data_IF_014962223616
#
_entry.id   IF_014962223616
#
_cell.length_a   1.000
_cell.length_b   1.000
_cell.length_c   1.000
_cell.angle_alpha   90.00
_cell.angle_beta   90.00
_cell.angle_gamma   90.00
#
_symmetry.space_group_name_H-M   'P 1'
#
loop_
_entity.id
_entity.type
_entity.pdbx_description
1 polymer ?
#
# COMPACT_ATOMS: atom_id res chain seq x y z
N UNK A 1 6.04 -7.27 11.67
CA UNK A 1 4.99 -6.59 10.52
C UNK A 1 4.81 -5.21 9.90
N UNK A 2 5.35 -5.15 9.23
CA UNK A 2 4.80 -3.70 8.50
C UNK A 2 3.81 -3.26 7.84
N UNK A 3 3.12 -2.29 7.55
CA UNK A 3 2.31 -1.98 5.80
C UNK A 3 2.97 -0.91 5.39
N UNK A 4 2.87 -1.06 4.21
CA UNK A 4 3.70 -0.39 3.17
C UNK A 4 2.71 -0.27 2.11
N UNK A 5 3.14 1.23 1.71
CA UNK A 5 2.29 1.53 0.64
C UNK A 5 2.89 2.67 -0.37
N UNK A 6 3.25 2.73 -1.56
CA UNK A 6 3.95 3.70 -2.59
C UNK A 6 3.11 5.00 -3.46
N UNK A 7 3.42 6.19 -3.16
CA UNK A 7 2.89 7.10 -3.48
C UNK A 7 3.20 7.36 -5.02
N UNK A 8 2.87 7.63 -6.43
CA UNK A 8 2.95 7.70 -7.54
C UNK A 8 3.02 9.02 -8.78
N UNK A 9 3.58 8.74 -9.87
CA UNK A 9 2.98 9.62 -10.50
C UNK A 9 1.62 9.00 -11.64
N UNK A 10 1.49 8.25 -11.95
CA UNK A 10 0.37 7.50 -12.13
C UNK A 10 0.07 6.12 -11.83
N UNK A 11 -0.90 5.32 -12.62
CA UNK A 11 -1.19 4.37 -12.36
C UNK A 11 -0.61 2.71 -12.73
N UNK A 12 0.42 3.35 -13.81
CA UNK A 12 1.06 2.27 -14.62
C UNK A 12 2.41 2.00 -14.13
N UNK A 13 2.16 0.79 -12.97
CA UNK A 13 3.30 0.72 -12.34
C UNK A 13 4.70 0.74 -12.98
N UNK A 14 4.71 0.11 -14.42
CA UNK A 14 6.16 0.33 -15.37
C UNK A 14 6.46 1.44 -15.59
N UNK A 15 5.66 2.10 -15.66
CA UNK A 15 5.86 4.01 -16.20
C UNK A 15 5.88 4.69 -15.36
N UNK A 16 5.58 4.47 -13.99
CA UNK A 16 5.62 5.57 -12.86
C UNK A 16 6.87 5.74 -12.40
N UNK A 17 6.81 7.13 -11.87
CA UNK A 17 8.03 7.13 -10.98
C UNK A 17 6.97 7.41 -9.39
N UNK A 18 8.46 6.70 -8.59
CA UNK A 18 7.98 6.88 -7.19
C UNK A 18 8.25 8.19 -6.02
N UNK A 19 6.90 8.88 -6.03
CA UNK A 19 6.91 9.94 -5.24
C UNK A 19 7.11 9.56 -3.33
N UNK A 20 6.51 9.19 -2.94
CA UNK A 20 7.13 8.64 -1.92
C UNK A 20 6.56 7.41 -1.23
N UNK A 21 7.23 6.59 -0.33
CA UNK A 21 6.49 5.69 0.79
C UNK A 21 6.19 5.71 1.83
N UNK A 22 5.10 5.22 2.10
CA UNK A 22 4.34 5.48 3.67
C UNK A 22 4.57 4.02 4.37
N UNK A 23 4.55 4.13 5.54
CA UNK A 23 5.09 2.60 6.91
C UNK A 23 4.10 2.60 7.82
N UNK A 24 3.62 1.52 8.37
CA UNK A 24 3.02 2.12 9.66
C UNK A 24 3.31 0.67 9.78
N UNK A 25 3.39 0.23 11.24
CA UNK A 25 4.33 -0.81 12.01
C UNK A 25 3.05 -1.00 13.78
N UNK A 26 2.05 0.13 13.71
CA UNK A 26 1.24 0.19 14.75
C UNK A 26 -0.09 0.59 14.35
N UNK A 27 -0.83 0.49 14.91
CA UNK A 27 -2.42 1.44 14.64
C UNK A 27 -2.07 2.61 15.30
N UNK A 28 -2.51 3.73 14.29
CA UNK A 28 -2.06 4.84 15.00
C UNK A 28 -0.96 5.75 14.68
N UNK A 29 -0.54 4.94 14.40
CA UNK A 29 1.39 5.40 14.22
C UNK A 29 2.11 4.85 12.92
N UNK A 30 1.69 5.84 11.73
CA UNK A 30 2.47 6.01 10.50
C UNK A 30 3.67 6.92 10.03
N UNK A 31 4.00 6.76 9.32
CA UNK A 31 5.07 7.77 8.82
C UNK A 31 4.74 7.60 6.91
N UNK A 32 5.29 9.26 6.25
CA UNK A 32 5.51 8.91 5.28
C UNK A 32 6.60 9.84 4.74
N UNK A 33 7.49 8.94 3.81
CA UNK A 33 9.00 9.50 3.55
C UNK A 33 8.87 10.20 1.88
N UNK A 34 8.58 11.67 1.59
CA UNK A 34 8.63 12.11 0.47
C UNK A 34 10.14 12.11 -0.45
N UNK A 35 10.01 11.30 -1.26
CA UNK A 35 11.18 11.25 -2.51
C UNK A 35 10.96 12.30 -3.75
N UNK A 36 9.81 11.88 -4.25
CA UNK A 36 9.56 12.99 -5.44
C UNK A 36 9.04 14.27 -5.94
N UNK A 37 8.49 14.60 -4.25
CA UNK A 37 7.62 16.13 -4.52
C UNK A 37 8.28 17.05 -5.75
N UNK A 38 7.99 17.86 -5.90
CA UNK A 38 8.31 19.26 -6.56
C UNK A 38 8.44 20.30 -4.99
N UNK A 39 9.58 19.40 -3.96
CA UNK A 39 9.55 20.50 -2.69
C UNK A 39 10.99 19.93 -2.42
N UNK A 40 11.33 21.07 -1.84
CA UNK A 40 12.84 20.59 -1.29
C UNK A 40 12.55 20.31 0.31
N UNK A 41 11.66 19.54 0.35
CA UNK A 41 11.68 18.63 1.45
C UNK A 41 11.75 17.12 1.23
N UNK A 42 11.93 16.99 0.28
CA UNK A 42 12.45 15.38 -0.37
C UNK A 42 13.73 15.26 0.31
N UNK A 43 13.81 13.59 0.79
CA UNK A 43 14.18 13.02 0.91
C UNK A 43 15.68 12.03 -0.47
N UNK A 44 16.54 12.38 -0.85
CA UNK A 44 17.40 11.74 -1.58
C UNK A 44 16.81 10.15 -1.63
N UNK A 45 16.51 10.08 -3.57
CA UNK A 45 15.50 8.10 -3.53
C UNK A 45 16.60 7.20 -2.89
N UNK A 46 17.72 7.24 -3.58
CA UNK A 46 18.63 6.46 -2.96
C UNK A 46 19.21 6.39 -1.62
N UNK A 47 19.38 7.10 -0.80
CA UNK A 47 19.34 7.09 0.46
C UNK A 47 17.77 6.10 1.12
N UNK A 48 16.74 6.58 0.81
CA UNK A 48 15.79 6.23 1.35
C UNK A 48 15.29 4.63 0.79
N UNK A 49 15.83 4.55 -0.48
CA UNK A 49 16.28 3.03 -1.12
C UNK A 49 17.16 2.52 -0.18
N UNK A 50 17.94 2.69 -0.32
CA UNK A 50 19.03 1.93 0.71
C UNK A 50 18.83 1.33 2.06
N UNK A 51 17.89 2.23 2.62
CA UNK A 51 17.39 2.47 4.15
C UNK A 51 16.57 1.10 3.78
N UNK A 52 15.12 1.91 2.97
CA UNK A 52 14.44 0.24 2.90
C UNK A 52 14.60 -0.75 2.63
N UNK A 53 15.62 -1.37 1.69
CA UNK A 53 15.70 -2.41 1.48
C UNK A 53 16.02 -3.66 2.58
N UNK A 54 17.10 -3.63 2.98
CA UNK A 54 17.13 -4.71 4.06
C UNK A 54 15.91 -4.66 5.23
N UNK A 55 15.14 -3.60 5.13
CA UNK A 55 13.70 -4.04 6.22
C UNK A 55 12.45 -4.72 5.16
N UNK A 56 12.39 -4.32 3.84
CA UNK A 56 11.73 -4.77 2.44
C UNK A 56 12.15 -6.09 2.42
N UNK A 57 12.91 -6.87 2.25
CA UNK A 57 13.57 -7.82 1.73
C UNK A 57 14.05 -8.96 2.69
N UNK A 58 13.49 -8.35 3.58
CA UNK A 58 13.68 -9.20 5.09
C UNK A 58 12.61 -10.57 5.02
N UNK A 59 13.13 -11.35 4.89
CA UNK A 59 11.83 -12.94 4.90
C UNK A 59 11.30 -12.59 6.46
N UNK A 60 11.85 -12.44 7.87
CA UNK A 60 11.28 -12.54 8.97
C UNK A 60 10.31 -11.32 9.52
N UNK A 61 10.55 -10.17 8.25
CA UNK A 61 9.08 -9.27 8.41
C UNK A 61 8.19 -9.43 7.17
N UNK A 62 6.99 -9.81 8.02
CA UNK A 62 5.89 -9.01 6.70
C UNK A 62 5.78 -7.86 6.70
N UNK A 63 5.33 -7.86 5.16
CA UNK A 63 5.18 -6.67 4.41
C UNK A 63 3.58 -7.00 4.03
N UNK A 64 3.03 -6.02 4.16
CA UNK A 64 1.36 -5.53 4.41
C UNK A 64 1.22 -4.49 3.27
N UNK A 65 0.29 -4.82 2.29
CA UNK A 65 -0.27 -3.74 1.26
C UNK A 65 -1.97 -3.95 1.02
N UNK A 66 -2.50 -3.05 0.70
CA UNK A 66 -3.78 -3.14 -0.20
C UNK A 66 -3.33 -3.03 -1.81
N UNK A 67 -3.12 -3.86 -2.67
CA UNK A 67 -3.29 -4.12 -3.79
C UNK A 67 -1.50 -4.41 -3.82
N UNK A 68 -1.02 -5.32 -2.94
CA UNK A 68 0.73 -5.17 -2.82
C UNK A 68 1.35 -5.26 -4.12
N UNK A 69 0.66 -5.86 -5.06
CA UNK A 69 0.98 -6.35 -6.28
C UNK A 69 1.61 -4.86 -7.16
N UNK A 70 1.04 -4.18 -6.92
CA UNK A 70 1.66 -2.22 -7.29
C UNK A 70 2.74 -2.02 -6.75
N UNK A 71 2.70 -2.22 -5.39
CA UNK A 71 3.65 -2.05 -5.17
C UNK A 71 4.78 -2.47 -4.91
N UNK A 72 5.04 -3.63 -5.11
CA UNK A 72 6.23 -4.97 -5.56
C UNK A 72 7.00 -4.54 -6.70
N UNK A 73 5.94 -4.37 -8.07
CA UNK A 73 6.55 -3.94 -8.91
C UNK A 73 7.13 -2.51 -9.37
N UNK A 74 6.33 -1.34 -8.65
CA UNK A 74 7.09 0.28 -8.24
C UNK A 74 8.34 0.02 -7.91
N UNK A 75 8.69 -1.14 -6.51
CA UNK A 75 9.86 -1.07 -5.93
C UNK A 75 10.90 -2.33 -6.56
N UNK A 76 9.93 -2.74 -7.09
CA UNK A 76 11.43 -3.76 -7.69
C UNK A 76 12.03 -3.16 -8.98
N UNK A 77 11.64 -1.87 -9.81
CA UNK A 77 11.83 -1.20 -10.39
C UNK A 77 13.93 -0.40 -10.05
N UNK A 78 13.24 0.25 -8.56
CA UNK A 78 14.34 0.25 -8.00
C UNK A 78 15.18 -0.61 -7.69
N UNK A 79 15.34 -2.12 -7.98
CA UNK A 79 15.72 -2.38 -6.38
C UNK A 79 15.64 -3.48 -5.69
N UNK A 80 14.32 -3.53 -4.97
CA UNK A 80 13.96 -3.86 -3.78
C UNK A 80 12.90 -4.89 -4.33
N UNK A 81 13.63 -6.04 -4.11
CA UNK A 81 12.45 -7.26 -3.91
C UNK A 81 11.83 -7.61 -2.56
N UNK A 82 10.27 -7.20 -2.62
CA UNK A 82 9.66 -7.21 -1.57
C UNK A 82 9.70 -8.89 -0.92
N UNK A 83 9.59 -9.32 0.25
CA UNK A 83 9.02 -10.27 0.62
C UNK A 83 8.93 -10.85 1.94
N UNK A 84 8.02 -11.97 1.88
CA UNK A 84 7.39 -11.88 2.97
C UNK A 84 5.47 -11.56 3.00
N UNK A 85 5.56 -11.46 1.71
CA UNK A 85 3.56 -9.86 1.14
C UNK A 85 2.44 -10.70 1.71
N UNK A 86 1.60 -9.84 2.46
CA UNK A 86 0.51 -10.35 2.70
C UNK A 86 -0.79 -9.19 1.90
N UNK A 87 -1.87 -9.04 1.26
CA UNK A 87 -2.45 -8.12 0.75
C UNK A 87 -4.14 -8.06 1.23
N UNK A 88 -4.31 -7.07 1.81
CA UNK A 88 -5.69 -6.58 2.40
C UNK A 88 -6.73 -6.26 1.49
N UNK A 89 -6.47 -6.81 0.15
CA UNK A 89 -8.00 -6.54 -0.83
C UNK A 89 -8.03 -7.92 -0.70
N UNK A 90 -6.91 -8.88 -1.28
CA UNK A 90 -7.34 -10.29 -1.41
C UNK A 90 -8.15 -10.93 -0.12
N UNK A 91 -7.76 -10.55 0.93
CA UNK A 91 -7.94 -11.41 2.41
C UNK A 91 -9.52 -10.96 2.41
N UNK A 92 -9.71 -9.24 2.04
CA UNK A 92 -11.56 -8.83 1.79
C UNK A 92 -11.64 -10.00 0.86
N UNK A 93 -11.31 -10.37 -0.31
CA UNK A 93 -12.22 -10.94 -1.50
C UNK A 93 -12.34 -12.21 -0.78
N UNK A 94 -11.13 -13.05 -0.05
CA UNK A 94 -11.86 -14.18 0.48
C UNK A 94 -12.39 -14.19 1.62
N UNK A 95 -12.75 -13.13 2.21
CA UNK A 95 -13.83 -12.95 3.38
C UNK A 95 -15.71 -12.65 2.29
N UNK A 96 -15.73 -11.95 1.62
CA UNK A 96 -16.48 -10.90 1.24
C UNK A 96 -16.96 -10.93 0.04
N UNK A 97 -16.03 -12.17 -1.05
CA UNK A 97 -16.74 -12.14 -2.46
C UNK A 97 -18.05 -11.76 -2.99
N UNK A 98 -17.91 -11.13 -3.79
CA UNK A 98 -19.19 -10.52 -4.24
C UNK A 98 -20.29 -9.59 -3.65
N UNK A 99 -19.41 -9.44 -2.35
CA UNK A 99 -20.85 -8.35 -1.54
C UNK A 99 -20.19 -6.88 -1.50
N UNK A 100 -18.77 -6.71 -1.46
CA UNK A 100 -18.57 -5.36 -1.67
C UNK A 100 -17.59 -4.75 -2.58
N UNK A 101 -17.09 -3.29 -3.14
CA UNK A 101 -16.01 -3.04 -3.55
C UNK A 101 -14.94 -3.25 -2.57
N UNK A 102 -13.68 -3.96 -3.44
CA UNK A 102 -12.49 -4.27 -2.42
C UNK A 102 -11.28 -3.21 -2.56
N UNK A 103 -11.84 -1.89 -2.39
CA UNK A 103 -11.02 -0.45 -2.64
C UNK A 103 -11.09 -0.47 -1.15
N UNK A 104 -9.83 0.03 -0.95
CA UNK A 104 -9.33 0.27 0.55
C UNK A 104 -10.41 1.70 0.88
N UNK A 105 -10.75 2.63 0.30
CA UNK A 105 -12.21 3.80 0.72
C UNK A 105 -12.81 3.01 1.40
N UNK A 106 -13.79 2.18 0.99
CA UNK A 106 -15.06 1.01 0.74
C UNK A 106 -14.88 0.28 1.98
N UNK A 107 -13.36 -0.11 2.06
CA UNK A 107 -13.20 -1.47 3.02
C UNK A 107 -12.95 -0.60 4.19
N UNK A 108 -12.38 0.73 4.46
CA UNK A 108 -12.49 1.47 5.98
C UNK A 108 -13.45 2.13 6.38
N UNK A 109 -14.27 2.29 5.56
CA UNK A 109 -15.82 2.87 5.33
C UNK A 109 -16.69 1.32 6.64
N UNK A 110 -16.45 0.52 5.93
CA UNK A 110 -17.41 -0.95 6.25
C UNK A 110 -16.77 -1.73 7.41
N UNK A 111 -15.45 -1.55 7.38
CA UNK A 111 -14.78 -2.18 8.67
C UNK A 111 -14.41 -1.68 9.36
N UNK A 112 -14.05 -0.34 9.56
CA UNK A 112 -13.58 0.33 10.44
C UNK A 112 -14.37 1.74 10.87
N UNK A 113 -15.42 1.88 10.12
CA UNK A 113 -16.29 2.77 10.54
C UNK A 113 -15.63 4.40 10.42
N UNK A 114 -14.88 4.37 9.16
CA UNK A 114 -13.61 5.23 9.27
C UNK A 114 -13.53 6.01 7.20
N UNK A 115 -13.95 7.37 7.39
CA UNK A 115 -13.69 7.61 5.97
C UNK A 115 -12.35 8.34 5.66
N UNK A 116 -11.32 7.82 4.58
CA UNK A 116 -10.84 7.95 4.44
C UNK A 116 -10.39 9.37 4.05
N UNK A 117 -9.03 10.41 4.04
CA UNK A 117 -9.32 11.28 2.60
C UNK A 117 -9.05 11.02 1.10
N UNK A 118 -9.57 11.20 0.59
CA UNK A 118 -9.47 10.22 -1.13
C UNK A 118 -8.70 11.01 -1.89
N UNK A 119 -7.86 10.27 -2.85
CA UNK A 119 -7.02 10.62 -3.77
C UNK A 119 -7.71 12.04 -4.36
N UNK A 120 -9.05 12.14 -4.49
CA UNK A 120 -9.64 13.37 -5.58
C UNK A 120 -9.26 14.70 -4.42
N UNK A 121 -9.32 14.62 -2.97
CA UNK A 121 -9.53 15.86 -2.11
C UNK A 121 -8.12 16.30 -2.30
N UNK A 122 -7.05 15.18 -2.72
CA UNK A 122 -5.80 15.97 -2.88
C UNK A 122 -5.29 16.55 -3.99
N UNK A 123 -5.53 16.09 -5.41
CA UNK A 123 -4.97 16.39 -6.79
C UNK A 123 -6.64 16.97 -7.76
N UNK A 124 -7.54 16.93 -6.70
CA UNK A 124 -8.62 17.36 -7.55
C UNK A 124 -9.31 16.64 -8.38
N UNK A 125 -10.24 16.99 -9.23
CA UNK A 125 -10.38 16.68 -10.21
C UNK A 125 -10.51 17.18 -12.04
N UNK A 126 -10.65 16.40 -12.79
CA UNK A 126 -10.94 16.68 -14.18
C UNK A 126 -9.71 17.67 -14.92
N UNK A 127 -10.19 19.38 -14.95
CA UNK A 127 -8.76 20.46 -16.07
C UNK A 127 -7.94 20.76 -14.70
N UNK A 128 -8.45 20.74 -13.62
CA UNK A 128 -7.75 21.20 -12.20
C UNK A 128 -6.77 19.89 -11.54
N UNK A 129 -6.67 19.01 -12.13
CA UNK A 129 -6.25 17.79 -11.43
C UNK A 129 -4.99 17.94 -11.60
N UNK A 130 -4.15 17.75 -10.43
CA UNK A 130 -2.69 17.89 -11.08
C UNK A 130 -1.70 16.33 -10.38
N UNK A 131 -0.72 16.22 -10.95
CA UNK A 131 0.10 14.99 -10.41
C UNK A 131 0.40 15.05 -8.79
N UNK A 132 0.52 14.28 -8.36
CA UNK A 132 0.72 14.02 -6.96
C UNK A 132 2.43 14.67 -6.29
N UNK A 133 3.14 14.47 -7.13
CA UNK A 133 4.29 15.24 -6.97
C UNK A 133 4.51 16.73 -6.80
N UNK A 134 2.77 17.09 -7.43
CA UNK A 134 3.11 18.69 -7.11
C UNK A 134 1.93 19.43 -5.93
N UNK A 135 1.69 18.09 -4.97
CA UNK A 135 0.64 18.28 -4.06
C UNK A 135 1.79 18.54 -2.81
N UNK A 136 1.55 19.40 -1.84
CA UNK A 136 2.09 20.04 -0.98
C UNK A 136 2.68 18.68 0.17
N UNK A 137 3.54 18.63 0.31
CA UNK A 137 4.29 17.20 0.80
C UNK A 137 3.51 17.06 2.42
N UNK A 138 2.67 18.21 3.43
CA UNK A 138 2.53 18.32 4.63
C UNK A 138 1.12 17.39 4.36
N UNK A 139 0.06 17.82 3.00
CA UNK A 139 -1.46 17.57 2.81
C UNK A 139 -0.85 15.81 2.47
N UNK A 140 0.14 15.35 1.50
CA UNK A 140 0.90 14.15 1.32
C UNK A 140 0.90 13.03 2.30
N UNK A 141 1.30 13.63 2.89
CA UNK A 141 1.85 12.87 4.54
C UNK A 141 0.56 12.81 4.83
N UNK A 142 -0.15 13.64 5.46
CA UNK A 142 -1.56 13.04 5.91
C UNK A 142 -2.48 12.00 5.42
N UNK A 143 -2.05 12.20 3.82
CA UNK A 143 -3.06 11.09 3.00
C UNK A 143 -2.44 9.52 3.17
N UNK A 144 -0.96 9.99 2.69
CA UNK A 144 0.02 8.08 2.49
C UNK A 144 0.08 7.93 3.91
N UNK A 145 0.20 8.83 5.28
CA UNK A 145 0.18 7.88 6.35
C UNK A 145 -1.10 6.89 6.36
N UNK A 146 -2.15 7.79 6.54
CA UNK A 146 -3.84 7.48 6.93
C UNK A 146 -3.75 6.03 6.12
N UNK A 147 -3.34 6.08 4.89
CA UNK A 147 -3.27 4.52 3.68
C UNK A 147 -2.57 3.67 4.59
N UNK A 148 -1.31 3.68 5.11
CA UNK A 148 -0.71 3.23 5.42
C UNK A 148 -1.25 2.14 6.84
N UNK A 149 -1.86 3.58 7.89
CA UNK A 149 -2.94 2.84 9.38
C UNK A 149 -3.81 2.15 8.91
N UNK A 150 -4.71 2.38 7.79
CA UNK A 150 -5.53 1.65 7.38
C UNK A 150 -5.52 0.42 6.80
N UNK A 151 -4.55 0.19 6.21
CA UNK A 151 -4.15 -1.20 5.64
C UNK A 151 -3.48 -1.94 6.57
N UNK A 152 -2.59 -1.26 7.75
CA UNK A 152 -2.49 -2.12 8.82
C UNK A 152 -3.48 -2.46 10.00
N UNK A 153 -4.44 -1.87 10.32
CA UNK A 153 -5.83 -1.64 10.69
C UNK A 153 -6.99 -2.79 10.50
N UNK A 154 -6.67 -2.99 8.86
CA UNK A 154 -7.57 -3.61 7.79
C UNK A 154 -6.94 -4.89 7.85
N UNK A 155 -5.77 -5.14 7.60
CA UNK A 155 -5.09 -6.44 7.82
C UNK A 155 -5.27 -7.09 9.43
N UNK A 156 -5.17 -6.35 10.94
CA UNK A 156 -5.26 -6.90 12.03
C UNK A 156 -6.93 -7.33 11.55
N UNK A 157 -7.54 -6.98 11.24
CA UNK A 157 -9.04 -7.33 11.21
C UNK A 157 -9.33 -8.46 10.53
N UNK A 158 -8.99 -8.36 9.10
CA UNK A 158 -8.94 -9.48 8.39
C UNK A 158 -8.27 -10.58 8.36
N UNK A 159 -7.12 -10.73 8.97
CA UNK A 159 -6.38 -11.96 9.27
C UNK A 159 -6.98 -12.94 11.00
N UNK A 160 -8.08 -11.69 11.60
CA UNK A 160 -8.19 -12.13 12.95
C UNK A 160 -9.64 -13.14 12.03
N UNK A 161 -10.10 -12.13 11.17
CA UNK A 161 -11.41 -12.82 10.67
C UNK A 161 -11.34 -14.48 9.82
N UNK A 162 -10.76 -14.51 9.22
CA UNK A 162 -10.04 -15.53 8.29
C UNK A 162 -10.02 -16.38 9.06
N UNK A 163 -9.11 -16.41 10.16
CA UNK A 163 -9.12 -17.36 11.46
C UNK A 163 -10.24 -17.77 12.16
N UNK A 164 -11.15 -17.21 12.16
CA UNK A 164 -12.43 -17.12 12.80
C UNK A 164 -13.54 -17.95 12.22
N UNK A 165 -13.80 -17.84 10.67
CA UNK A 165 -13.89 -18.07 9.64
C UNK A 165 -13.45 -19.15 9.36
N UNK A 166 -12.85 -19.95 9.33
CA UNK A 166 -11.57 -21.09 8.93
C UNK A 166 -11.36 -20.80 7.71
N UNK A 167 -11.22 -19.18 7.08
CA UNK A 167 -10.77 -19.37 5.71
C UNK A 167 -9.68 -19.10 5.25
N UNK A 168 -8.52 -19.08 6.31
CA UNK A 168 -7.25 -18.99 6.62
C UNK A 168 -6.55 -20.02 5.30
N UNK A 169 -6.48 -20.77 5.26
CA UNK A 169 -6.03 -22.18 3.97
C UNK A 169 -6.58 -21.33 2.92
N UNK A 170 -7.49 -20.61 2.52
CA UNK A 170 -8.06 -20.18 1.97
C UNK A 170 -7.18 -19.52 1.08
N UNK A 171 -7.25 -18.27 1.41
CA UNK A 171 -6.12 -17.23 1.77
C UNK A 171 -4.54 -17.52 1.38
N UNK A 172 -3.90 -18.49 2.25
CA UNK A 172 -2.40 -18.71 2.17
C UNK A 172 -2.33 -19.76 1.21
N UNK A 173 -3.06 -20.79 0.67
CA UNK A 173 -2.61 -21.39 -0.15
C UNK A 173 -3.22 -21.26 -1.83
N UNK A 174 -4.31 -20.18 -1.85
CA UNK A 174 -4.95 -20.40 -3.18
C UNK A 174 -4.79 -18.98 -3.68
N UNK A 175 -4.70 -17.88 -3.03
CA UNK A 175 -5.09 -16.06 -3.35
C UNK A 175 -3.59 -15.73 -2.99
N UNK A 176 -3.42 -15.75 -1.83
CA UNK A 176 -1.80 -14.89 -1.27
C UNK A 176 -0.32 -15.31 -2.71
N UNK A 177 -0.49 -16.85 -3.04
CA UNK A 177 0.43 -17.53 -4.24
C UNK A 177 0.36 -16.95 -5.37
N UNK A 178 -1.02 -16.32 -5.59
CA UNK A 178 -1.01 -15.72 -7.20
C UNK A 178 -0.31 -14.39 -7.03
N UNK A 179 -0.72 -13.23 -6.09
CA UNK A 179 0.42 -12.35 -6.02
C UNK A 179 2.08 -12.38 -6.74
N UNK A 180 2.66 -13.64 -6.23
CA UNK A 180 4.13 -13.26 -6.67
C UNK A 180 4.17 -14.36 -8.22
N UNK A 181 3.02 -15.14 -8.42
CA UNK A 181 2.57 -15.18 -9.74
C UNK A 181 2.31 -14.27 -11.36
N UNK A 182 1.63 -13.61 -10.43
CA UNK A 182 1.22 -12.63 -11.34
C UNK A 182 2.03 -11.05 -11.54
N UNK A 183 3.14 -10.72 -10.22
CA UNK A 183 4.50 -10.56 -10.41
C UNK A 183 5.50 -10.73 -11.35
N UNK A 184 5.67 -12.09 -11.46
CA UNK A 184 6.41 -12.84 -12.25
C UNK A 184 5.76 -12.95 -13.86
N UNK A 185 4.44 -12.58 -14.05
CA UNK A 185 4.16 -12.21 -15.23
C UNK A 185 3.81 -11.02 -15.79
N UNK A 186 4.09 -9.90 -15.25
CA UNK A 186 3.96 -8.59 -15.65
C UNK A 186 5.57 -7.81 -15.36
N UNK A 187 6.52 -8.74 -15.03
CA UNK A 187 7.68 -8.16 -15.02
C UNK A 187 8.76 -8.48 -16.10
#
# INVERSE_FOLDING_TARGET
EVAVDTETSSLDPHQTDLIGVSLSCKIGKACYIPIGHNSKKCISKDIVLKKLKPLLEDPSIKKIGQNIKFDFIVLFKHGINITSMDDTMLMSYVLDAGKNRHNMDSLSEIHLNHKPITFKDLVGTGKKEINFSSVEVEKAKDYAAEDADITFRLYKKFYKSLKDEKMINIYEVFEKPIIKILDFMEI
#
